data_IF_556304579717
#
_entry.id   IF_556304579717
#
_cell.length_a   1.000
_cell.length_b   1.000
_cell.length_c   1.000
_cell.angle_alpha   90.00
_cell.angle_beta   90.00
_cell.angle_gamma   90.00
#
_symmetry.space_group_name_H-M   'P 1'
#
loop_
_entity.id
_entity.type
_entity.pdbx_description
1 polymer ?
#
# COMPACT_ATOMS: atom_id res chain seq x y z
N UNK A 1 -31.03 -14.81 4.97
CA UNK A 1 -30.53 -14.37 6.30
C UNK A 1 -30.44 -13.01 6.76
N UNK A 2 -31.74 -12.19 7.35
CA UNK A 2 -31.59 -10.82 8.05
C UNK A 2 -30.78 -10.81 8.82
N UNK A 3 -29.62 -9.80 8.57
CA UNK A 3 -28.73 -10.07 9.67
C UNK A 3 -28.71 -8.37 9.99
N UNK A 4 -28.70 -8.21 11.30
CA UNK A 4 -28.92 -6.58 11.67
C UNK A 4 -27.93 -7.18 12.84
N UNK A 5 -26.78 -6.09 12.36
CA UNK A 5 -25.50 -5.81 13.77
C UNK A 5 -25.54 -4.44 14.04
N UNK A 6 -25.82 -4.08 15.09
CA UNK A 6 -25.68 -2.58 15.79
C UNK A 6 -24.49 -2.54 16.36
N UNK A 7 -23.82 -0.87 16.87
CA UNK A 7 -22.80 -0.73 17.16
C UNK A 7 -22.35 -1.46 18.29
N UNK A 8 -23.07 -2.10 19.35
CA UNK A 8 -22.96 -2.79 20.78
C UNK A 8 -22.21 -3.95 20.30
N UNK A 9 -22.67 -4.92 18.69
CA UNK A 9 -22.28 -5.91 18.97
C UNK A 9 -20.79 -5.66 17.79
N UNK A 10 -20.99 -4.78 17.18
CA UNK A 10 -19.37 -4.50 16.72
C UNK A 10 -18.25 -4.33 17.50
N UNK A 11 -18.55 -3.70 18.81
CA UNK A 11 -17.51 -3.20 20.16
C UNK A 11 -17.22 -4.62 20.53
N UNK A 12 -18.81 -5.45 20.53
CA UNK A 12 -18.11 -6.52 21.06
C UNK A 12 -17.29 -7.49 20.68
N UNK A 13 -17.21 -7.66 19.39
CA UNK A 13 -17.10 -8.05 18.36
C UNK A 13 -14.99 -7.97 18.50
N UNK A 14 -14.90 -6.42 18.04
CA UNK A 14 -13.88 -5.81 18.17
C UNK A 14 -12.60 -6.13 19.41
N UNK A 15 -13.60 -6.49 20.48
CA UNK A 15 -12.93 -7.08 21.86
C UNK A 15 -12.60 -8.39 22.04
N UNK A 16 -13.35 -9.08 21.31
CA UNK A 16 -13.47 -10.35 20.95
C UNK A 16 -12.52 -11.46 20.24
N UNK A 17 -11.95 -10.31 19.37
CA UNK A 17 -11.42 -10.76 18.05
C UNK A 17 -9.87 -10.06 17.69
N UNK A 18 -9.60 -9.28 18.87
CA UNK A 18 -8.08 -8.47 18.67
C UNK A 18 -7.53 -9.66 18.59
N UNK A 19 -6.26 -9.26 18.18
CA UNK A 19 -5.01 -10.20 18.18
C UNK A 19 -3.98 -9.10 19.30
N UNK A 20 -4.30 -8.39 19.75
CA UNK A 20 -3.05 -7.08 19.73
C UNK A 20 -2.51 -8.02 21.08
N UNK A 21 -0.88 -7.68 21.29
CA UNK A 21 -0.02 -8.27 22.05
C UNK A 21 -0.28 -9.89 21.87
N UNK A 22 -0.32 -10.53 20.83
CA UNK A 22 -0.47 -11.74 20.01
C UNK A 22 1.18 -12.31 20.41
N UNK A 23 2.28 -10.95 19.43
CA UNK A 23 3.44 -11.68 19.36
C UNK A 23 3.91 -10.35 19.94
N UNK A 24 4.17 -9.72 20.81
CA UNK A 24 4.34 -8.88 21.85
C UNK A 24 4.07 -7.23 21.66
N UNK A 25 3.94 -6.34 22.38
CA UNK A 25 3.67 -5.10 22.28
C UNK A 25 4.32 -4.09 21.25
N UNK A 26 5.45 -4.87 21.27
CA UNK A 26 6.33 -3.98 20.16
C UNK A 26 5.46 -4.44 18.42
N UNK A 27 5.20 -5.48 18.43
CA UNK A 27 4.75 -5.57 17.02
C UNK A 27 4.03 -4.95 16.09
N UNK A 28 4.47 -4.71 14.92
CA UNK A 28 4.24 -3.89 13.61
C UNK A 28 3.70 -4.63 12.59
N UNK A 29 3.58 -6.13 12.31
CA UNK A 29 3.04 -7.02 11.44
C UNK A 29 1.65 -7.52 11.33
N UNK A 30 1.30 -7.69 12.67
CA UNK A 30 0.25 -8.47 13.50
C UNK A 30 0.16 -9.91 12.14
N UNK A 31 -0.42 -10.24 11.69
CA UNK A 31 -1.03 -11.52 10.81
C UNK A 31 0.16 -11.99 9.80
N UNK A 32 0.89 -11.07 9.30
CA UNK A 32 2.11 -11.38 8.99
C UNK A 32 3.18 -12.34 9.33
N UNK A 33 3.33 -12.30 10.77
CA UNK A 33 3.60 -13.05 11.93
C UNK A 33 3.82 -14.83 11.41
N UNK A 34 2.35 -15.16 11.07
CA UNK A 34 2.03 -16.68 10.61
C UNK A 34 2.75 -17.00 9.48
N UNK A 35 3.24 -16.18 8.53
CA UNK A 35 4.28 -16.40 7.49
C UNK A 35 5.48 -16.72 8.12
N UNK A 36 5.63 -18.12 7.81
CA UNK A 36 7.17 -18.77 7.93
C UNK A 36 7.88 -19.11 6.87
N UNK A 37 9.04 -19.10 7.00
CA UNK A 37 10.49 -19.51 5.91
C UNK A 37 9.53 -20.71 5.14
N UNK A 38 9.02 -21.98 6.00
CA UNK A 38 8.56 -22.76 5.60
C UNK A 38 7.55 -23.22 4.47
N UNK A 39 6.53 -21.65 4.72
CA UNK A 39 5.33 -21.42 4.43
C UNK A 39 5.75 -21.13 2.69
N UNK A 40 6.76 -20.04 2.69
CA UNK A 40 7.32 -19.40 1.40
C UNK A 40 8.10 -20.85 0.57
N UNK A 41 8.67 -21.89 1.22
CA UNK A 41 9.11 -22.66 0.30
C UNK A 41 8.16 -24.06 -0.24
N UNK A 42 6.71 -23.81 0.52
CA UNK A 42 5.48 -24.91 0.52
C UNK A 42 5.30 -24.01 -0.54
N UNK A 43 5.47 -22.77 -1.06
CA UNK A 43 4.46 -22.08 -1.62
C UNK A 43 5.11 -22.27 -3.17
N UNK A 44 6.49 -21.70 -3.58
CA UNK A 44 7.10 -21.78 -4.37
C UNK A 44 6.83 -23.53 -4.42
N UNK A 45 6.70 -24.32 -4.64
CA UNK A 45 6.68 -25.76 -4.72
C UNK A 45 5.20 -25.87 -5.40
N UNK A 46 4.40 -25.31 -5.05
CA UNK A 46 3.24 -25.35 -5.77
C UNK A 46 3.12 -24.55 -7.45
N UNK A 47 4.27 -24.30 -7.65
CA UNK A 47 4.54 -23.48 -9.42
C UNK A 47 4.70 -25.22 -10.77
N UNK A 48 3.83 -25.13 -11.02
CA UNK A 48 3.76 -26.16 -11.98
C UNK A 48 3.68 -26.01 -13.37
N UNK A 49 3.62 -24.79 -13.81
CA UNK A 49 3.62 -24.07 -15.43
C UNK A 49 4.18 -23.01 -15.13
N UNK A 50 5.12 -21.92 -15.90
CA UNK A 50 5.76 -20.72 -15.97
C UNK A 50 4.71 -19.60 -16.55
N UNK A 51 3.37 -19.91 -16.30
CA UNK A 51 2.56 -18.75 -16.81
C UNK A 51 2.55 -18.00 -15.28
N UNK A 52 2.46 -16.57 -15.74
CA UNK A 52 2.39 -15.54 -14.84
C UNK A 52 0.89 -14.69 -15.11
N UNK A 53 0.34 -14.04 -13.83
CA UNK A 53 -1.13 -13.39 -14.02
C UNK A 53 -1.47 -12.11 -13.40
N UNK A 54 -0.62 -11.08 -14.63
CA UNK A 54 -1.10 -9.85 -14.23
C UNK A 54 -2.15 -9.13 -13.58
N UNK A 55 -2.06 -9.20 -12.13
CA UNK A 55 -2.82 -8.62 -10.99
C UNK A 55 -3.13 -7.32 -10.87
N UNK A 56 -2.22 -6.31 -11.41
CA UNK A 56 -1.94 -5.37 -11.47
C UNK A 56 -3.27 -4.28 -12.16
N UNK A 57 -3.52 -3.24 -11.55
CA UNK A 57 -4.51 -2.68 -12.08
C UNK A 57 -3.12 -0.98 -12.58
N UNK A 58 -3.48 -0.56 -13.94
CA UNK A 58 -2.60 -0.02 -14.85
C UNK A 58 -2.74 1.36 -13.84
N UNK A 59 -1.70 2.35 -13.46
CA UNK A 59 -1.52 3.32 -12.61
C UNK A 59 -1.17 4.75 -14.13
N UNK A 60 -2.48 5.14 -14.48
CA UNK A 60 -3.12 5.63 -15.40
C UNK A 60 -4.16 6.72 -15.31
N UNK A 61 -4.20 7.94 -15.89
CA UNK A 61 -5.40 8.61 -15.29
C UNK A 61 -6.73 8.26 -15.49
N UNK A 62 -7.05 7.14 -16.32
CA UNK A 62 -8.40 6.53 -16.57
C UNK A 62 -8.51 5.50 -15.17
N UNK A 63 -7.42 5.78 -14.62
CA UNK A 63 -7.67 4.50 -13.34
C UNK A 63 -8.59 4.24 -12.54
N UNK A 64 -8.62 3.31 -11.34
CA UNK A 64 -9.64 3.22 -10.64
C UNK A 64 -10.55 4.00 -9.70
N UNK A 65 -9.85 5.15 -9.51
CA UNK A 65 -10.49 6.49 -8.90
C UNK A 65 -11.74 6.77 -9.61
N UNK A 66 -12.78 6.94 -8.64
CA UNK A 66 -14.11 7.60 -9.81
C UNK A 66 -14.33 8.62 -8.98
N UNK A 67 -13.34 9.43 -8.09
CA UNK A 67 -14.08 10.97 -7.34
C UNK A 67 -15.30 10.70 -5.88
N UNK A 68 -15.56 9.43 -5.95
CA UNK A 68 -16.75 8.87 -4.71
C UNK A 68 -15.77 8.80 -2.99
N UNK A 69 -14.77 8.09 -3.24
CA UNK A 69 -13.78 8.73 -2.17
C UNK A 69 -13.45 10.18 -2.46
N UNK A 70 -13.46 10.75 -1.43
CA UNK A 70 -13.10 12.13 -1.22
C UNK A 70 -11.93 12.39 -0.99
N UNK A 71 -11.10 13.34 -1.69
CA UNK A 71 -9.57 13.57 -2.05
C UNK A 71 -9.13 12.79 -3.02
N UNK A 72 -9.43 11.63 -3.37
CA UNK A 72 -8.51 10.67 -4.18
C UNK A 72 -8.26 11.13 -5.56
N UNK A 73 -7.69 10.85 -6.63
CA UNK A 73 -7.84 11.26 -8.25
C UNK A 73 -6.57 10.09 -8.69
N UNK A 74 -7.44 9.88 -9.75
CA UNK A 74 -5.82 8.89 -11.10
C UNK A 74 -4.50 9.67 -10.53
N UNK A 75 -3.56 8.51 -11.14
CA UNK A 75 -2.37 9.39 -11.51
C UNK A 75 -2.56 9.92 -12.13
N UNK A 76 -1.30 11.50 -11.87
CA UNK A 76 -0.71 11.92 -12.93
C UNK A 76 0.66 12.00 -13.30
N UNK A 77 0.72 11.30 -14.43
CA UNK A 77 2.30 11.41 -14.77
C UNK A 77 2.99 12.71 -15.95
N UNK A 78 3.78 12.67 -15.48
CA UNK A 78 4.29 14.04 -16.07
C UNK A 78 5.67 13.49 -16.79
N UNK A 79 6.43 14.05 -17.67
CA UNK A 79 7.65 13.94 -17.97
C UNK A 79 8.49 14.88 -17.63
N UNK A 80 9.43 14.72 -17.04
CA UNK A 80 10.79 15.99 -16.51
C UNK A 80 12.11 15.94 -17.65
N UNK A 81 11.91 14.73 -18.28
CA UNK A 81 12.61 15.33 -19.66
C UNK A 81 12.11 14.28 -20.50
N UNK A 82 12.18 14.61 -22.18
CA UNK A 82 11.77 13.70 -22.90
C UNK A 82 12.56 13.79 -24.72
N UNK A 83 12.33 13.21 -24.96
CA UNK A 83 13.32 12.60 -26.30
C UNK A 83 12.96 14.17 -27.59
N UNK A 84 12.03 14.75 -26.77
CA UNK A 84 12.37 16.12 -27.94
C UNK A 84 13.33 17.05 -27.75
N UNK A 85 13.64 17.12 -26.01
CA UNK A 85 14.60 17.79 -25.25
C UNK A 85 16.02 17.30 -26.25
N UNK A 86 16.15 15.79 -25.83
CA UNK A 86 17.17 15.35 -26.07
C UNK A 86 17.56 15.82 -27.80
N UNK A 87 16.37 15.97 -28.61
CA UNK A 87 16.47 15.93 -30.18
C UNK A 87 17.35 17.62 -30.24
N UNK A 88 16.35 18.37 -29.78
CA UNK A 88 16.86 20.01 -29.47
C UNK A 88 18.32 20.26 -28.78
N UNK A 89 19.24 18.97 -28.20
CA UNK A 89 20.75 19.35 -27.65
C UNK A 89 20.67 19.54 -26.34
N UNK A 90 19.81 19.28 -25.47
CA UNK A 90 19.44 20.34 -24.06
C UNK A 90 20.25 18.96 -23.37
N UNK A 91 20.31 17.56 -23.43
CA UNK A 91 21.16 16.53 -22.95
C UNK A 91 22.28 16.19 -23.74
N UNK A 92 23.44 17.52 -24.53
CA UNK A 92 24.51 16.70 -25.11
C UNK A 92 25.50 17.28 -24.02
N UNK A 93 25.43 17.01 -22.78
CA UNK A 93 26.67 17.51 -21.95
C UNK A 93 27.56 16.15 -22.10
N UNK A 94 26.42 15.07 -22.12
CA UNK A 94 27.54 13.33 -22.53
C UNK A 94 27.31 13.04 -23.62
N UNK A 95 28.20 12.88 -24.66
CA UNK A 95 28.43 12.32 -26.15
C UNK A 95 27.38 11.08 -26.16
N UNK A 96 26.76 10.92 -26.88
CA UNK A 96 25.73 9.82 -27.43
C UNK A 96 25.03 9.40 -26.53
N UNK A 97 24.64 10.04 -25.00
CA UNK A 97 23.62 9.20 -24.21
C UNK A 97 23.00 10.23 -23.39
N UNK A 98 21.67 9.54 -23.89
CA UNK A 98 20.45 10.72 -24.17
C UNK A 98 19.36 9.93 -22.86
N UNK A 99 18.22 10.50 -22.86
CA UNK A 99 17.15 9.88 -21.61
C UNK A 99 16.38 10.10 -21.53
N UNK A 100 14.79 9.94 -21.15
CA UNK A 100 13.80 9.99 -20.78
C UNK A 100 13.78 10.17 -18.88
N UNK A 101 12.89 10.92 -18.48
CA UNK A 101 12.73 11.15 -17.02
C UNK A 101 11.30 11.47 -16.61
N UNK A 102 10.50 11.10 -15.77
CA UNK A 102 9.09 11.27 -15.55
C UNK A 102 9.00 10.92 -13.87
N UNK A 103 7.92 11.94 -13.80
CA UNK A 103 7.03 11.63 -11.99
C UNK A 103 5.54 11.30 -12.51
N UNK A 104 5.13 10.79 -11.31
CA UNK A 104 4.41 10.63 -10.47
C UNK A 104 3.93 11.01 -9.26
N UNK A 105 2.62 11.43 -9.17
CA UNK A 105 1.65 11.74 -8.37
C UNK A 105 0.37 11.20 -8.08
N UNK A 106 0.15 10.65 -7.28
CA UNK A 106 -1.29 9.74 -6.99
C UNK A 106 -0.89 9.48 -5.58
N UNK A 107 -2.66 9.43 -5.40
CA UNK A 107 -2.95 9.09 -4.06
C UNK A 107 -2.57 7.50 -3.26
N UNK A 108 -1.82 6.60 -2.52
CA UNK A 108 -1.13 5.67 -2.85
C UNK A 108 -2.17 4.46 -2.46
N UNK A 109 -2.76 4.87 -2.15
CA UNK A 109 -4.00 3.47 -2.36
C UNK A 109 -5.06 3.87 -3.88
N UNK A 110 -4.21 3.87 -4.52
CA UNK A 110 -4.68 3.88 -5.95
C UNK A 110 -3.78 2.78 -7.07
N UNK A 111 -5.22 1.68 -7.52
CA UNK A 111 -4.53 0.71 -8.03
C UNK A 111 -4.39 -0.89 -6.86
N UNK A 112 -3.98 -1.88 -7.29
CA UNK A 112 -3.35 -2.52 -6.52
C UNK A 112 -2.19 -2.63 -5.82
N UNK A 113 -2.28 -2.44 -4.47
CA UNK A 113 -1.65 -2.39 -3.64
C UNK A 113 -1.61 -2.73 -2.23
N UNK A 114 -0.59 -2.83 -1.06
CA UNK A 114 -0.62 -3.03 -0.06
C UNK A 114 -0.88 -1.74 0.87
N UNK A 115 -1.71 -2.37 1.93
CA UNK A 115 -1.76 -1.31 3.19
C UNK A 115 -1.18 -1.23 4.44
N UNK A 116 -0.92 -0.64 5.23
CA UNK A 116 -0.39 -0.76 6.11
C UNK A 116 -1.03 -0.54 7.33
N UNK A 117 -0.95 -1.17 8.51
CA UNK A 117 -1.58 -1.58 9.77
C UNK A 117 -1.70 -0.12 10.35
N UNK A 118 -1.38 0.86 10.19
CA UNK A 118 -1.19 2.40 10.29
C UNK A 118 -2.28 3.30 9.91
N UNK A 119 -2.88 2.64 8.72
CA UNK A 119 -4.25 3.25 8.23
C UNK A 119 -5.34 2.68 8.59
N UNK A 120 -5.44 1.95 9.32
CA UNK A 120 -6.57 1.42 10.40
C UNK A 120 -6.41 1.88 11.45
N UNK A 121 -8.18 2.95 11.99
CA UNK A 121 -8.04 2.81 13.35
C UNK A 121 -9.48 2.11 13.70
N UNK A 122 -9.55 2.31 15.37
CA UNK A 122 -10.78 1.41 15.64
C UNK A 122 -10.17 2.70 16.92
N UNK A 123 -11.55 3.87 16.67
CA UNK A 123 -11.63 4.76 17.82
C UNK A 123 -10.38 5.93 17.72
N UNK A 124 -9.57 5.62 18.82
CA UNK A 124 -8.35 6.88 18.96
C UNK A 124 -7.33 5.72 18.92
N UNK A 125 -7.34 4.42 18.34
CA UNK A 125 -5.87 3.69 18.17
C UNK A 125 -6.17 2.98 16.85
N UNK A 126 -4.85 2.75 16.51
CA UNK A 126 -4.18 1.68 15.56
C UNK A 126 -4.11 0.15 15.71
N UNK A 127 -3.51 -0.87 15.21
CA UNK A 127 -3.13 -1.88 15.58
C UNK A 127 -2.85 -2.02 16.85
N UNK A 128 -2.43 -3.20 17.82
CA UNK A 128 -1.35 -3.48 19.20
C UNK A 128 -1.72 -2.08 20.03
N UNK A 129 -2.80 -1.35 19.78
CA UNK A 129 -3.04 -0.07 21.04
C UNK A 129 -1.93 1.03 20.64
N UNK A 130 -1.36 0.76 20.01
CA UNK A 130 -0.53 2.61 19.14
C UNK A 130 -1.73 3.85 18.45
N UNK A 131 -1.38 5.00 19.21
CA UNK A 131 -1.93 6.26 19.60
C UNK A 131 -2.20 6.57 17.68
N UNK A 132 -3.19 6.70 17.39
CA UNK A 132 -4.42 7.10 15.92
C UNK A 132 -3.00 8.36 15.66
N UNK A 133 -2.67 9.65 16.86
CA UNK A 133 -2.00 10.69 16.32
C UNK A 133 -0.59 10.61 16.01
N UNK A 134 -0.11 8.78 16.07
CA UNK A 134 0.95 8.90 15.51
C UNK A 134 1.38 8.72 14.18
N UNK A 135 0.11 9.32 13.47
CA UNK A 135 -0.14 9.22 12.14
C UNK A 135 -0.34 10.67 11.83
N UNK A 136 0.74 11.40 11.58
CA UNK A 136 0.57 12.80 10.84
C UNK A 136 0.84 13.72 9.58
N UNK A 137 0.86 14.76 9.19
CA UNK A 137 1.51 15.53 8.02
C UNK A 137 2.72 14.93 7.63
N UNK A 138 3.47 14.56 8.59
CA UNK A 138 4.78 13.60 8.25
C UNK A 138 4.94 12.52 8.23
N UNK A 139 3.58 11.67 7.74
CA UNK A 139 3.63 10.22 7.53
C UNK A 139 2.94 9.37 8.90
N UNK A 140 3.64 8.00 8.97
CA UNK A 140 3.49 7.15 10.24
C UNK A 140 4.55 6.85 10.99
N UNK A 141 4.13 7.44 12.04
CA UNK A 141 5.62 6.90 13.42
C UNK A 141 5.59 5.69 13.80
N UNK A 142 4.30 4.83 13.27
CA UNK A 142 4.45 3.42 13.94
C UNK A 142 3.32 2.55 12.52
N UNK A 143 3.64 1.28 12.88
CA UNK A 143 2.74 0.17 11.81
C UNK A 143 3.03 0.84 10.34
N UNK A 144 3.88 1.19 9.60
CA UNK A 144 4.84 1.87 8.38
C UNK A 144 4.47 0.23 7.61
N UNK A 145 4.34 0.08 6.14
CA UNK A 145 4.52 -1.05 5.49
C UNK A 145 5.86 -1.23 5.37
N UNK A 146 7.15 -0.43 5.74
CA UNK A 146 8.10 -1.10 5.49
C UNK A 146 8.82 -2.06 6.80
N UNK A 147 7.76 -2.66 7.54
CA UNK A 147 8.06 -3.28 8.20
C UNK A 147 7.35 -4.61 7.64
N UNK A 148 6.79 -4.77 6.70
CA UNK A 148 6.02 -6.14 6.16
C UNK A 148 6.50 -6.51 4.96
N UNK A 149 8.12 -6.31 5.15
CA UNK A 149 9.35 -7.34 4.45
C UNK A 149 9.61 -8.97 4.95
#
# INVERSE_FOLDING_TARGET
MNITVGRKAIAEASQKLKNWGRWGKEDQIGTLNHIRPEDIVKAASLIRTGKVFALGIPLDRKGPQTGLFGGRWNPIHTMLATGTDAVAGRQDVVPNIRYADDAINMPVQCATHWDSLGHIFYEESMYNGHDARLVDSNGLGKLGIEHSR
#
